data_IF_383303476863
#
_entry.id   IF_383303476863
#
_cell.length_a   1.000
_cell.length_b   1.000
_cell.length_c   1.000
_cell.angle_alpha   90.00
_cell.angle_beta   90.00
_cell.angle_gamma   90.00
#
_symmetry.space_group_name_H-M   'P 1'
#
loop_
_entity.id
_entity.type
_entity.pdbx_description
1 polymer ?
#
# COMPACT_ATOMS: atom_id res chain seq x y z
N UNK A 1 26.55 14.23 -43.83
CA UNK A 1 24.86 13.70 -43.98
C UNK A 1 24.48 14.48 -42.46
N UNK A 2 22.74 15.00 -42.76
CA UNK A 2 22.35 15.32 -41.96
C UNK A 2 21.86 14.23 -40.62
N UNK A 3 22.04 13.92 -39.23
CA UNK A 3 21.22 13.80 -38.32
C UNK A 3 19.90 13.97 -38.36
N UNK A 4 19.24 12.86 -38.78
CA UNK A 4 17.82 12.20 -38.22
C UNK A 4 17.41 12.18 -37.26
N UNK A 5 16.11 12.34 -36.74
CA UNK A 5 15.82 12.38 -35.44
C UNK A 5 14.20 12.19 -36.09
N UNK A 6 13.67 11.46 -35.35
CA UNK A 6 11.82 10.88 -35.08
C UNK A 6 11.78 9.84 -34.14
N UNK A 7 10.34 10.23 -33.94
CA UNK A 7 9.86 8.93 -33.24
C UNK A 7 9.77 7.78 -33.64
N UNK A 8 10.21 6.28 -32.78
CA UNK A 8 10.11 5.46 -33.23
C UNK A 8 8.51 4.41 -31.93
N UNK A 9 7.63 4.20 -33.00
CA UNK A 9 6.41 3.94 -32.01
C UNK A 9 6.93 2.25 -32.07
N UNK A 10 7.39 1.70 -33.06
CA UNK A 10 7.30 -0.17 -32.93
C UNK A 10 8.38 -0.31 -31.76
N UNK A 11 9.40 0.75 -31.41
CA UNK A 11 10.19 0.09 -30.02
C UNK A 11 9.56 0.71 -28.80
N UNK A 12 8.73 1.54 -28.65
CA UNK A 12 8.33 2.47 -27.89
C UNK A 12 6.71 1.22 -27.50
N UNK A 13 6.39 0.40 -28.08
CA UNK A 13 5.34 -0.41 -28.23
C UNK A 13 5.72 -1.78 -27.45
N UNK A 14 7.03 -2.34 -27.94
CA UNK A 14 7.85 -3.31 -27.96
C UNK A 14 8.52 -3.11 -26.25
N UNK A 15 8.84 -2.05 -25.53
CA UNK A 15 9.17 -1.91 -24.61
C UNK A 15 8.04 -2.16 -23.70
N UNK A 16 6.98 -1.21 -23.86
CA UNK A 16 5.71 -1.15 -23.51
C UNK A 16 5.06 -2.95 -22.97
N UNK A 17 5.48 -3.33 -24.11
CA UNK A 17 4.62 -5.10 -24.19
C UNK A 17 5.55 -5.90 -23.31
N UNK A 18 6.77 -5.71 -23.50
CA UNK A 18 7.70 -6.61 -22.88
C UNK A 18 7.71 -6.38 -20.54
N UNK A 19 7.66 -4.76 -20.75
CA UNK A 19 7.11 -4.66 -19.10
C UNK A 19 5.65 -5.00 -18.71
N UNK A 20 4.87 -4.63 -19.45
CA UNK A 20 3.39 -5.75 -19.27
C UNK A 20 3.45 -6.82 -18.86
N UNK A 21 4.18 -7.70 -19.92
CA UNK A 21 3.77 -9.10 -19.53
C UNK A 21 4.55 -9.56 -18.56
N UNK A 22 5.98 -8.85 -17.76
CA UNK A 22 6.68 -9.47 -16.32
C UNK A 22 5.70 -9.05 -15.68
N UNK A 23 4.66 -8.12 -15.32
CA UNK A 23 4.01 -7.73 -14.17
C UNK A 23 2.46 -8.55 -14.18
N UNK A 24 2.02 -9.02 -15.83
CA UNK A 24 1.12 -10.07 -15.72
C UNK A 24 1.27 -11.55 -15.40
N UNK A 25 2.54 -11.86 -15.55
CA UNK A 25 3.17 -12.93 -15.04
C UNK A 25 3.37 -13.03 -13.41
N UNK A 26 3.50 -12.05 -13.08
CA UNK A 26 3.65 -11.93 -11.69
C UNK A 26 1.79 -12.23 -10.82
N UNK A 27 1.03 -12.35 -11.76
CA UNK A 27 -0.90 -12.47 -10.43
C UNK A 27 -0.39 -13.62 -9.73
N UNK A 28 -1.06 -13.38 -8.47
CA UNK A 28 -1.30 -14.18 -7.42
C UNK A 28 -1.74 -15.29 -7.63
N UNK A 29 -1.52 -16.51 -7.06
CA UNK A 29 -2.32 -17.58 -6.98
C UNK A 29 -3.66 -17.58 -5.86
N UNK A 30 -4.75 -18.06 -6.10
CA UNK A 30 -6.02 -17.90 -5.90
C UNK A 30 -5.47 -18.66 -4.10
N UNK A 31 -4.71 -19.36 -3.89
CA UNK A 31 -4.34 -19.78 -2.18
C UNK A 31 -3.37 -19.25 -1.93
N UNK A 32 -2.40 -18.32 -2.71
CA UNK A 32 -1.94 -17.86 -1.42
C UNK A 32 -2.69 -16.07 -0.83
N UNK A 33 -2.94 -15.91 0.13
CA UNK A 33 -2.63 -14.97 0.75
C UNK A 33 -1.44 -13.86 1.42
N UNK A 34 -1.32 -12.78 0.48
CA UNK A 34 -0.82 -11.80 1.08
C UNK A 34 -1.06 -10.84 2.19
N UNK A 35 -0.11 -9.88 2.88
CA UNK A 35 -0.56 -9.03 4.11
C UNK A 35 -1.51 -8.05 3.29
N UNK A 36 -0.37 -7.66 2.06
CA UNK A 36 -1.41 -6.71 1.70
C UNK A 36 -2.49 -7.20 0.77
N UNK A 37 -3.58 -8.28 0.75
CA UNK A 37 -4.88 -8.51 0.65
C UNK A 37 -5.69 -8.52 1.46
N UNK A 38 -5.50 -8.66 2.83
CA UNK A 38 -5.86 -8.31 3.77
C UNK A 38 -5.96 -7.06 5.09
N UNK A 39 -5.21 -5.84 4.26
CA UNK A 39 -4.94 -4.74 5.06
C UNK A 39 -6.71 -4.08 5.05
N UNK A 40 -7.17 -3.98 6.38
CA UNK A 40 -8.15 -3.18 6.15
C UNK A 40 -8.53 -1.66 6.13
N UNK A 41 -7.55 -1.43 5.52
CA UNK A 41 -7.67 -0.35 4.55
C UNK A 41 -7.48 -0.16 2.80
N UNK A 42 -7.45 -1.89 2.53
CA UNK A 42 -7.33 -2.38 0.97
C UNK A 42 -8.94 -2.99 0.80
N UNK A 43 -9.48 -3.14 -0.09
CA UNK A 43 -10.71 -3.26 0.02
C UNK A 43 -10.50 -4.74 -0.57
N UNK A 44 -10.95 -5.22 0.31
CA UNK A 44 -11.31 -6.84 0.48
C UNK A 44 -11.85 -7.85 -1.17
N UNK A 45 -12.53 -6.91 -1.03
CA UNK A 45 -13.59 -7.40 -2.22
C UNK A 45 -13.25 -6.92 -3.54
N UNK A 46 -12.33 -6.35 -3.31
CA UNK A 46 -11.39 -6.13 -4.89
C UNK A 46 -10.51 -6.81 -4.76
N UNK A 47 -9.81 -7.48 -3.94
CA UNK A 47 -8.67 -8.79 -3.82
C UNK A 47 -9.60 -9.97 -4.30
N UNK A 48 -11.19 -10.08 -3.97
CA UNK A 48 -11.38 -11.29 -4.82
C UNK A 48 -11.60 -10.98 -6.11
N UNK A 49 -12.96 -10.15 -6.19
CA UNK A 49 -12.99 -10.20 -7.47
C UNK A 49 -11.82 -10.17 -8.70
N UNK A 50 -10.39 -9.26 -8.50
CA UNK A 50 -9.22 -9.10 -9.07
C UNK A 50 -8.82 -11.18 -9.47
N UNK A 51 -8.91 -11.84 -8.59
CA UNK A 51 -8.65 -13.19 -8.68
C UNK A 51 -9.93 -13.94 -9.21
N UNK A 52 -10.95 -13.42 -9.33
CA UNK A 52 -12.14 -14.10 -9.73
C UNK A 52 -12.18 -13.26 -11.41
N UNK A 53 -12.23 -12.83 -11.85
CA UNK A 53 -12.59 -11.64 -12.91
C UNK A 53 -11.38 -10.86 -13.63
N UNK A 54 -10.48 -11.05 -13.76
CA UNK A 54 -9.03 -10.55 -14.04
C UNK A 54 -9.09 -9.76 -15.09
N UNK A 55 -9.79 -10.47 -16.19
CA UNK A 55 -10.28 -9.62 -17.16
C UNK A 55 -10.69 -8.53 -17.59
N UNK A 56 -11.64 -7.89 -16.20
CA UNK A 56 -12.46 -6.75 -15.85
C UNK A 56 -11.18 -5.40 -15.23
N UNK A 57 -10.25 -6.01 -14.66
CA UNK A 57 -8.95 -5.15 -14.47
C UNK A 57 -8.00 -5.53 -15.16
N UNK A 58 -7.69 -5.47 -16.56
CA UNK A 58 -6.37 -5.51 -17.35
C UNK A 58 -5.82 -4.49 -16.68
N UNK A 59 -3.86 -4.47 -17.16
CA UNK A 59 -2.92 -4.09 -16.79
C UNK A 59 -2.87 -3.10 -17.62
N UNK A 60 -2.95 -1.59 -17.04
CA UNK A 60 -2.59 -0.38 -18.00
C UNK A 60 -1.69 -0.41 -17.74
N UNK A 61 -0.58 0.75 -18.89
CA UNK A 61 0.05 0.97 -19.30
C UNK A 61 0.74 1.94 -17.92
N UNK A 62 -0.49 2.17 -16.94
CA UNK A 62 0.07 3.74 -16.40
C UNK A 62 0.25 2.68 -15.05
N UNK A 63 -0.69 2.02 -14.76
CA UNK A 63 -0.40 0.71 -13.30
C UNK A 63 0.92 -0.04 -13.74
N UNK A 64 1.59 -0.10 -15.34
CA UNK A 64 2.81 -0.86 -15.50
C UNK A 64 4.31 -0.11 -14.99
N UNK A 65 3.88 1.60 -15.19
CA UNK A 65 4.63 2.41 -14.83
C UNK A 65 4.72 2.92 -13.39
N UNK A 66 3.52 2.61 -12.49
CA UNK A 66 4.23 3.18 -11.07
C UNK A 66 4.17 2.09 -10.41
N UNK A 67 4.18 0.52 -11.11
CA UNK A 67 5.07 0.00 -10.43
C UNK A 67 6.58 -0.59 -10.49
N UNK A 68 7.25 -0.51 -12.00
CA UNK A 68 8.44 0.08 -12.62
C UNK A 68 8.92 1.15 -11.54
N UNK A 69 8.40 2.47 -10.89
CA UNK A 69 8.82 3.37 -10.34
C UNK A 69 8.84 2.88 -9.00
N UNK A 70 7.96 2.18 -8.75
CA UNK A 70 8.09 1.20 -6.84
C UNK A 70 9.42 0.72 -6.80
N UNK A 71 8.97 -0.17 -7.55
CA UNK A 71 10.30 -1.12 -7.79
C UNK A 71 11.71 -0.96 -7.82
N UNK A 72 12.02 0.12 -8.79
CA UNK A 72 13.21 0.91 -9.13
C UNK A 72 13.28 1.93 -7.57
N UNK A 73 12.52 2.48 -7.03
CA UNK A 73 12.82 3.22 -6.00
C UNK A 73 12.98 2.30 -4.90
N UNK A 74 12.49 0.79 -4.31
CA UNK A 74 13.30 0.03 -3.46
C UNK A 74 14.13 -0.35 -3.78
N UNK A 75 14.91 -1.03 -5.17
CA UNK A 75 15.75 -1.52 -5.55
C UNK A 75 17.02 -0.61 -4.56
N UNK A 76 17.02 0.66 -5.69
CA UNK A 76 17.82 1.56 -5.60
C UNK A 76 18.32 1.95 -4.11
N UNK A 77 17.34 2.36 -3.33
CA UNK A 77 17.79 2.21 -1.60
C UNK A 77 18.15 1.11 -0.72
N UNK A 78 17.59 -0.07 -1.24
CA UNK A 78 18.36 -1.39 -0.73
C UNK A 78 19.64 -1.26 -0.82
N UNK A 79 19.79 -1.49 -2.49
CA UNK A 79 21.32 -1.87 -2.62
C UNK A 79 22.37 -0.47 -2.34
N UNK A 80 22.10 0.75 -2.48
CA UNK A 80 22.95 1.61 -2.11
C UNK A 80 23.16 2.09 -0.63
N UNK A 81 22.17 2.01 0.11
CA UNK A 81 21.88 1.92 1.71
C UNK A 81 22.56 1.25 1.96
N UNK A 82 22.33 -0.67 1.54
CA UNK A 82 22.96 -1.77 2.38
C UNK A 82 22.52 -1.86 3.41
N UNK A 83 21.41 -2.04 3.62
CA UNK A 83 20.32 -1.74 5.39
C UNK A 83 19.49 -2.77 5.65
N UNK A 84 20.24 -4.08 4.77
CA UNK A 84 19.61 -5.68 5.17
C UNK A 84 19.41 -6.19 3.89
N UNK A 85 18.42 -7.21 4.40
CA UNK A 85 17.92 -8.33 3.26
C UNK A 85 16.66 -7.57 2.73
N UNK A 86 16.60 -7.72 1.60
CA UNK A 86 15.49 -7.43 0.61
C UNK A 86 14.64 -8.40 0.37
N UNK A 87 13.35 -7.84 0.37
CA UNK A 87 12.13 -8.47 -0.06
C UNK A 87 12.36 -10.27 0.61
N UNK A 88 12.40 -10.36 2.39
CA UNK A 88 12.50 -11.61 2.53
C UNK A 88 11.20 -12.35 2.93
N UNK A 89 11.09 -13.32 2.33
CA UNK A 89 10.10 -13.90 2.61
C UNK A 89 9.43 -14.60 3.93
N UNK A 90 8.30 -13.95 4.60
CA UNK A 90 7.87 -14.65 5.64
C UNK A 90 6.24 -15.30 5.58
N UNK A 91 6.38 -16.60 5.89
CA UNK A 91 4.94 -17.16 6.55
C UNK A 91 4.36 -17.38 8.11
N UNK A 92 3.46 -16.79 8.30
CA UNK A 92 2.61 -17.68 9.54
C UNK A 92 1.10 -17.37 9.15
N UNK A 93 0.53 -18.73 9.89
CA UNK A 93 -0.55 -18.91 9.43
C UNK A 93 -1.36 -19.54 8.26
N UNK A 94 -0.54 -19.42 7.21
CA UNK A 94 -0.61 -19.14 5.69
C UNK A 94 -1.13 -17.64 5.19
N UNK A 95 -0.16 -16.65 6.02
CA UNK A 95 -0.47 -15.23 5.55
C UNK A 95 1.51 -15.45 4.66
N UNK A 96 1.43 -14.88 3.50
CA UNK A 96 2.64 -14.90 3.42
C UNK A 96 3.04 -12.67 3.40
N UNK A 97 4.33 -12.91 3.56
CA UNK A 97 4.64 -11.53 3.84
C UNK A 97 5.94 -11.18 2.97
N UNK A 98 6.29 -9.77 2.50
CA UNK A 98 7.39 -9.65 2.12
C UNK A 98 8.08 -8.36 2.08
N UNK A 99 8.51 -8.00 3.50
CA UNK A 99 9.35 -7.19 3.90
C UNK A 99 9.97 -6.30 2.97
N UNK A 100 10.08 -4.86 2.44
CA UNK A 100 10.76 -4.07 1.42
C UNK A 100 12.77 -4.32 2.14
N UNK A 101 12.37 -4.36 3.43
CA UNK A 101 13.89 -4.67 4.23
C UNK A 101 13.91 -5.08 5.57
N UNK A 102 14.39 -6.76 5.69
CA UNK A 102 14.94 -7.09 7.07
C UNK A 102 16.27 -6.86 7.58
N UNK A 103 16.32 -6.45 8.46
CA UNK A 103 18.03 -5.75 9.28
C UNK A 103 17.67 -6.82 10.54
N UNK A 104 18.12 -7.94 10.16
CA UNK A 104 18.69 -9.06 11.65
C UNK A 104 19.25 -8.37 12.80
N UNK A 105 20.24 -7.50 12.43
CA UNK A 105 21.78 -6.99 12.85
C UNK A 105 20.87 -6.13 13.99
N UNK A 106 20.14 -4.85 13.70
CA UNK A 106 19.52 -3.90 14.51
C UNK A 106 18.08 -4.64 14.70
N UNK A 107 17.41 -5.77 14.21
CA UNK A 107 16.38 -6.63 14.35
C UNK A 107 15.15 -5.57 14.19
N UNK A 108 15.03 -4.88 13.35
CA UNK A 108 14.23 -4.23 12.50
C UNK A 108 13.54 -4.22 11.10
N UNK A 109 12.22 -4.15 10.82
CA UNK A 109 11.72 -4.06 9.73
C UNK A 109 11.64 -2.67 9.09
N UNK A 110 11.85 -2.89 7.24
CA UNK A 110 11.46 -1.32 7.29
C UNK A 110 10.70 -1.38 6.18
N UNK A 111 9.58 -0.12 6.21
CA UNK A 111 8.60 -0.45 5.10
C UNK A 111 8.78 0.83 3.76
N UNK A 112 9.46 0.63 2.85
CA UNK A 112 10.02 1.93 2.28
C UNK A 112 8.35 2.30 1.20
N UNK A 113 8.27 3.24 0.95
CA UNK A 113 7.40 3.97 0.09
C UNK A 113 7.83 5.18 -0.69
N UNK A 114 7.48 5.51 -2.26
CA UNK A 114 7.85 6.38 -2.62
C UNK A 114 6.58 6.86 -3.04
N UNK A 115 6.57 8.12 -3.47
CA UNK A 115 5.26 9.11 -3.76
C UNK A 115 5.81 10.33 -4.44
N UNK A 116 4.44 10.66 -5.34
CA UNK A 116 4.83 12.00 -6.14
C UNK A 116 3.75 13.20 -5.51
N UNK A 117 3.08 12.61 -4.22
CA UNK A 117 2.29 13.62 -3.94
C UNK A 117 2.82 14.61 -3.04
N UNK A 118 2.51 15.83 -3.66
CA UNK A 118 3.02 17.11 -2.93
C UNK A 118 2.74 17.35 -1.55
N UNK A 119 1.75 16.79 -0.78
CA UNK A 119 1.28 16.89 0.88
C UNK A 119 2.18 15.35 1.40
N UNK A 120 2.52 15.77 2.32
CA UNK A 120 3.78 15.26 3.45
C UNK A 120 2.33 14.27 4.01
N UNK A 121 2.75 13.36 4.05
CA UNK A 121 2.20 11.82 5.11
C UNK A 121 2.34 12.14 6.10
N UNK A 122 1.08 11.61 7.20
CA UNK A 122 0.82 11.67 8.38
C UNK A 122 0.14 10.57 9.05
N UNK A 123 0.16 10.30 10.30
CA UNK A 123 -1.22 9.52 10.65
C UNK A 123 -2.11 9.71 10.44
N UNK A 124 -2.96 10.77 9.99
CA UNK A 124 -4.05 11.56 9.93
C UNK A 124 -4.55 10.68 8.14
N UNK A 125 -3.67 10.89 7.03
CA UNK A 125 -3.58 10.01 6.20
C UNK A 125 -3.82 8.69 5.60
N UNK A 126 -5.02 8.29 4.89
CA UNK A 126 -5.45 6.85 5.04
C UNK A 126 -4.49 5.91 4.27
N UNK A 127 -3.18 6.64 3.13
CA UNK A 127 -2.40 5.84 2.79
C UNK A 127 -1.38 5.74 3.77
N UNK A 128 -0.86 6.91 4.59
CA UNK A 128 0.08 6.59 5.59
C UNK A 128 -0.46 5.29 6.92
N UNK A 129 -1.89 5.38 7.11
CA UNK A 129 -2.59 4.63 7.86
C UNK A 129 -2.74 3.07 7.22
N UNK A 130 -2.82 2.87 5.92
CA UNK A 130 -2.26 1.75 5.04
C UNK A 130 -0.61 0.92 5.43
N UNK A 131 0.26 1.76 5.23
CA UNK A 131 1.67 1.85 5.40
C UNK A 131 2.01 0.68 6.90
N UNK A 132 1.45 1.71 8.01
CA UNK A 132 1.39 1.33 9.31
C UNK A 132 0.76 0.04 9.29
N UNK A 133 -0.31 -0.10 9.02
CA UNK A 133 -0.93 -1.60 9.21
C UNK A 133 -0.55 -2.32 8.33
N UNK A 134 0.40 -2.56 7.11
CA UNK A 134 1.18 -3.18 6.57
C UNK A 134 2.34 -4.06 7.86
N UNK A 135 3.27 -2.50 8.13
CA UNK A 135 4.23 -2.43 9.31
C UNK A 135 4.10 -3.64 10.20
N UNK A 136 2.89 -3.24 11.05
CA UNK A 136 2.48 -3.97 12.09
C UNK A 136 1.98 -5.37 12.27
N UNK A 137 1.96 -5.38 10.85
CA UNK A 137 1.48 -6.87 10.57
C UNK A 137 2.63 -7.71 10.17
N UNK A 138 3.52 -7.21 9.79
CA UNK A 138 5.08 -7.67 9.55
C UNK A 138 5.21 -7.92 10.65
N UNK A 139 5.81 -6.85 11.83
CA UNK A 139 6.49 -7.31 12.87
C UNK A 139 5.16 -7.86 13.79
N UNK A 140 4.46 -8.10 14.00
CA UNK A 140 3.69 -9.42 14.55
C UNK A 140 4.19 -10.48 13.71
N UNK A 141 4.28 -10.87 12.69
CA UNK A 141 4.74 -11.89 11.63
C UNK A 141 6.07 -12.39 11.80
N UNK A 142 6.81 -11.28 12.84
CA UNK A 142 8.12 -11.29 13.17
C UNK A 142 8.40 -11.86 14.29
N UNK A 143 7.56 -11.10 14.82
CA UNK A 143 8.23 -11.44 16.07
C UNK A 143 8.62 -9.92 17.00
N UNK A 144 9.18 -9.32 15.70
CA UNK A 144 10.12 -7.79 16.05
C UNK A 144 9.41 -6.98 16.56
N UNK A 145 9.87 -6.17 17.34
CA UNK A 145 9.09 -4.98 18.38
C UNK A 145 9.47 -3.80 17.36
N UNK A 146 10.55 -3.43 16.71
CA UNK A 146 10.82 -1.97 15.91
C UNK A 146 10.75 -2.09 14.57
N UNK A 147 9.97 -1.20 13.72
CA UNK A 147 9.84 -0.98 12.41
C UNK A 147 10.01 0.27 11.86
N UNK A 148 10.10 0.27 10.65
CA UNK A 148 10.88 1.80 9.86
C UNK A 148 9.75 1.96 9.18
N UNK A 149 8.87 2.89 8.70
CA UNK A 149 7.74 3.29 7.69
C UNK A 149 8.83 4.09 7.41
N UNK A 150 9.85 4.40 6.04
CA UNK A 150 10.52 5.66 5.00
C UNK A 150 9.76 5.71 3.70
N UNK A 151 9.18 6.87 3.62
CA UNK A 151 8.81 7.53 2.63
C UNK A 151 9.44 8.86 1.55
N UNK A 152 9.82 7.90 1.12
CA UNK A 152 10.48 9.25 -0.11
C UNK A 152 9.45 9.88 -1.07
N UNK A 153 9.57 10.91 -0.88
CA UNK A 153 9.30 12.14 -1.79
C UNK A 153 10.11 12.18 -3.31
N UNK A 154 9.43 12.01 -4.51
CA UNK A 154 9.74 12.09 -5.30
C UNK A 154 9.19 13.45 -6.16
N UNK A 155 9.78 14.60 -5.44
CA UNK A 155 8.55 15.52 -6.12
C UNK A 155 9.98 16.32 -6.65
N UNK A 156 9.90 16.51 -7.67
CA UNK A 156 10.63 17.34 -8.70
C UNK A 156 9.69 18.50 -9.22
N UNK A 157 10.22 20.07 -8.53
CA UNK A 157 9.87 21.24 -8.85
C UNK A 157 8.48 21.36 -9.31
N UNK A 158 7.36 20.10 -8.24
CA UNK A 158 6.16 20.00 -9.08
C UNK A 158 5.48 21.39 -8.74
N UNK A 159 5.59 22.46 -9.76
CA UNK A 159 4.65 23.65 -9.96
C UNK A 159 2.99 23.09 -9.84
N UNK A 160 2.38 23.20 -9.07
CA UNK A 160 0.78 22.25 -8.83
C UNK A 160 0.07 24.11 -9.40
N UNK A 161 -0.31 23.90 -10.47
CA UNK A 161 -1.14 24.64 -10.67
C UNK A 161 -2.54 24.47 -10.05
N UNK A 162 -3.38 25.81 -9.30
CA UNK A 162 -4.40 25.82 -8.57
C UNK A 162 -4.85 26.84 -9.01
N UNK A 163 -5.96 26.95 -9.25
CA UNK A 163 -7.06 28.05 -9.91
C UNK A 163 -7.82 28.28 -8.52
N UNK A 164 -8.31 29.69 -8.19
CA UNK A 164 -8.42 30.02 -7.06
C UNK A 164 -10.60 29.97 -7.48
N UNK A 165 -10.78 30.50 -6.65
CA UNK A 165 -12.62 30.29 -6.43
C UNK A 165 -13.08 31.59 -7.95
N UNK A 166 -11.91 32.17 -8.31
CA UNK A 166 -12.33 33.22 -9.04
C UNK A 166 -12.27 32.75 -10.85
N UNK A 167 -10.99 31.67 -10.72
CA UNK A 167 -10.80 30.96 -11.74
C UNK A 167 -9.17 31.49 -12.54
N UNK A 168 -8.67 32.54 -11.63
CA UNK A 168 -6.95 32.81 -11.69
C UNK A 168 -6.13 31.65 -11.22
N UNK A 169 -5.67 30.75 -12.37
CA UNK A 169 -4.30 30.37 -11.88
C UNK A 169 -2.91 30.76 -11.03
N UNK A 170 -2.96 29.77 -10.03
CA UNK A 170 -1.90 30.44 -9.33
C UNK A 170 -0.53 28.93 -8.80
N UNK A 171 0.36 28.58 -8.85
CA UNK A 171 1.32 28.14 -8.78
C UNK A 171 1.43 27.95 -7.29
N UNK A 172 1.40 26.74 -6.63
CA UNK A 172 1.54 26.41 -5.51
C UNK A 172 2.86 25.32 -5.01
N UNK A 173 3.55 25.39 -4.18
CA UNK A 173 4.55 24.60 -3.50
C UNK A 173 3.95 24.40 -2.61
N UNK A 174 3.32 22.88 -1.91
CA UNK A 174 2.63 22.16 -0.74
C UNK A 174 3.68 22.24 0.46
N UNK A 175 4.64 22.09 0.17
CA UNK A 175 5.44 22.35 1.29
C UNK A 175 7.71 22.73 0.58
N UNK A 176 8.12 23.28 1.25
CA UNK A 176 9.77 23.61 0.88
C UNK A 176 10.01 21.98 0.38
N UNK A 177 10.17 21.11 -0.29
CA UNK A 177 10.34 20.35 -0.93
C UNK A 177 12.22 20.21 -1.12
N UNK A 178 13.03 21.36 -0.59
CA UNK A 178 13.94 21.54 -1.19
C UNK A 178 14.81 20.66 0.53
N UNK A 179 14.08 20.38 1.51
CA UNK A 179 14.09 19.61 2.50
C UNK A 179 14.19 18.52 3.13
N UNK A 180 13.02 17.90 2.30
CA UNK A 180 12.82 16.70 2.63
C UNK A 180 12.84 15.53 1.31
N UNK A 181 13.38 14.89 1.27
CA UNK A 181 13.93 13.82 -0.10
C UNK A 181 13.22 12.35 0.59
N UNK A 182 13.65 12.45 2.18
CA UNK A 182 13.32 10.92 2.57
C UNK A 182 12.74 11.12 4.30
N UNK A 183 11.26 10.78 4.72
CA UNK A 183 11.30 10.68 6.31
C UNK A 183 10.95 9.50 6.54
N UNK A 184 11.65 9.42 7.74
CA UNK A 184 11.16 8.11 8.19
C UNK A 184 10.29 8.35 9.60
N UNK A 185 9.79 7.31 9.97
CA UNK A 185 8.86 7.30 11.49
C UNK A 185 9.10 5.63 11.70
N UNK A 186 9.36 6.49 13.31
CA UNK A 186 9.99 4.78 14.06
C UNK A 186 8.39 4.49 14.47
N UNK A 187 8.19 3.00 14.63
CA UNK A 187 7.16 2.36 14.84
C UNK A 187 7.65 1.41 16.24
N UNK A 188 7.13 1.60 17.25
CA UNK A 188 7.59 0.42 18.35
C UNK A 188 6.14 -0.47 18.66
N UNK A 189 6.38 -1.78 18.68
CA UNK A 189 4.90 -2.45 18.96
C UNK A 189 5.61 -3.83 20.12
N UNK A 190 5.64 -3.64 21.18
CA UNK A 190 6.08 -4.25 22.33
C UNK A 190 6.21 -6.03 22.42
N UNK A 191 6.84 -7.39 22.47
CA UNK A 191 6.48 -8.11 22.34
C UNK A 191 5.20 -8.81 23.08
N UNK A 192 5.24 -7.87 24.38
CA UNK A 192 4.05 -8.70 25.51
C UNK A 192 2.89 -7.65 25.05
N UNK A 193 2.83 -6.70 24.04
CA UNK A 193 1.98 -6.03 23.64
C UNK A 193 0.24 -6.91 23.61
N UNK A 194 -0.87 -6.79 24.07
CA UNK A 194 -2.23 -7.41 23.68
C UNK A 194 -2.12 -6.88 22.48
N UNK A 195 -2.26 -5.88 21.92
CA UNK A 195 -1.94 -5.09 20.46
C UNK A 195 -1.38 -6.59 19.43
N UNK A 196 -0.51 -7.33 19.60
CA UNK A 196 0.08 -8.19 18.68
C UNK A 196 -1.02 -9.32 18.18
N UNK A 197 -1.64 -9.74 19.29
CA UNK A 197 -2.89 -11.10 19.84
C UNK A 197 -4.42 -10.13 18.99
N UNK A 198 -4.27 -9.02 19.27
CA UNK A 198 -5.71 -8.61 18.44
C UNK A 198 -5.09 -8.15 16.68
N UNK A 199 -3.99 -7.78 16.40
CA UNK A 199 -3.78 -7.53 14.82
C UNK A 199 -3.43 -9.46 14.73
N UNK A 200 -2.82 -9.88 15.25
CA UNK A 200 -2.84 -11.53 14.64
C UNK A 200 -4.18 -12.15 14.50
N UNK A 201 -5.12 -11.79 15.54
CA UNK A 201 -6.83 -12.61 15.09
C UNK A 201 -7.06 -11.77 13.70
N UNK A 202 -7.08 -10.67 13.61
CA UNK A 202 -7.20 -9.65 13.04
C UNK A 202 -6.92 -10.41 11.49
N UNK A 203 -5.95 -10.56 11.39
CA UNK A 203 -5.08 -11.00 10.07
C UNK A 203 -5.53 -12.37 10.15
N UNK A 204 -5.75 -13.51 10.79
CA UNK A 204 -6.45 -14.42 10.82
C UNK A 204 -7.63 -14.53 10.12
N UNK A 205 -8.35 -14.04 10.73
CA UNK A 205 -9.43 -13.49 10.54
C UNK A 205 -10.00 -13.38 9.00
N UNK A 206 -9.66 -12.18 8.52
CA UNK A 206 -9.53 -11.73 7.54
C UNK A 206 -9.10 -12.93 6.27
N UNK A 207 -8.08 -13.19 6.28
CA UNK A 207 -7.44 -14.26 5.58
C UNK A 207 -8.64 -15.81 5.65
N UNK A 208 -9.02 -16.22 6.68
CA UNK A 208 -10.34 -17.47 6.64
C UNK A 208 -11.78 -16.63 5.85
N UNK A 209 -11.87 -15.68 5.68
CA UNK A 209 -13.00 -15.02 5.49
C UNK A 209 -12.70 -14.84 3.97
N UNK A 210 -11.50 -14.26 3.40
CA UNK A 210 -10.98 -13.96 2.08
C UNK A 210 -11.60 -15.39 1.37
N UNK A 211 -10.46 -16.63 1.92
CA UNK A 211 -10.47 -17.78 1.36
C UNK A 211 -11.64 -18.66 1.78
N UNK A 212 -12.57 -18.49 2.39
CA UNK A 212 -14.03 -18.65 2.16
C UNK A 212 -14.64 -18.51 1.32
N UNK A 213 -14.79 -17.23 0.68
CA UNK A 213 -15.24 -16.12 -0.28
C UNK A 213 -14.57 -16.83 -1.70
N UNK A 214 -13.28 -17.01 -1.97
CA UNK A 214 -13.04 -17.37 -2.88
C UNK A 214 -13.52 -19.47 -3.48
N UNK A 215 -13.53 -19.85 -1.73
CA UNK A 215 -14.08 -21.18 -2.20
C UNK A 215 -15.56 -21.25 -2.45
N UNK A 216 -15.92 -21.10 -1.48
CA UNK A 216 -17.89 -20.81 -1.77
C UNK A 216 -18.15 -19.96 -2.80
N UNK A 217 -17.37 -18.74 -3.86
CA UNK A 217 -17.98 -18.18 -5.33
C UNK A 217 -18.64 -17.29 -4.21
N UNK A 218 -19.02 -16.68 -2.98
CA UNK A 218 -19.39 -16.15 -2.35
C UNK A 218 -18.95 -14.39 -2.11
N UNK A 219 -18.78 -13.96 -2.30
CA UNK A 219 -18.62 -12.51 -2.31
C UNK A 219 -19.35 -11.51 -0.73
N UNK A 220 -20.39 -12.00 -0.97
CA UNK A 220 -21.62 -11.26 0.46
C UNK A 220 -20.38 -11.33 1.88
N UNK A 221 -19.72 -12.21 1.83
CA UNK A 221 -19.34 -12.62 3.17
C UNK A 221 -17.95 -12.33 3.40
N UNK A 222 -17.69 -10.86 2.31
CA UNK A 222 -16.92 -10.11 2.19
C UNK A 222 -16.77 -8.45 2.61
N UNK A 223 -16.42 -7.78 4.12
CA UNK A 223 -16.60 -6.45 3.89
C UNK A 223 -16.38 -5.99 3.01
N UNK A 224 -17.93 -4.78 2.53
CA UNK A 224 -17.06 -3.34 1.74
C UNK A 224 -16.37 -2.38 2.44
N UNK A 225 -15.50 -1.19 1.87
CA UNK A 225 -14.58 -0.26 2.52
C UNK A 225 -15.94 0.20 3.09
N UNK A 226 -15.54 1.03 4.24
CA UNK A 226 -16.52 1.81 5.01
C UNK A 226 -17.05 3.27 3.96
N UNK A 227 -18.16 3.94 4.54
CA UNK A 227 -18.62 4.66 3.46
C UNK A 227 -17.74 5.85 2.70
N UNK A 228 -16.98 6.35 4.02
CA UNK A 228 -16.33 7.19 3.66
C UNK A 228 -15.25 7.55 2.86
N UNK A 229 -14.22 6.20 2.29
CA UNK A 229 -13.76 5.43 1.48
C UNK A 229 -14.50 4.97 0.33
N UNK A 230 -15.65 4.30 0.56
CA UNK A 230 -16.47 4.04 -0.82
C UNK A 230 -16.78 5.41 -1.51
N UNK A 231 -17.20 6.11 -0.82
CA UNK A 231 -17.23 7.52 -1.66
C UNK A 231 -15.86 7.98 -2.54
N UNK A 232 -14.40 7.63 -1.94
CA UNK A 232 -13.37 7.91 -3.07
C UNK A 232 -12.58 7.43 -3.80
N UNK A 233 -13.14 5.95 -3.77
CA UNK A 233 -12.68 4.57 -4.33
C UNK A 233 -13.06 4.23 -5.19
N UNK A 234 -14.75 3.78 -4.84
CA UNK A 234 -14.98 2.77 -5.14
C UNK A 234 -15.70 3.50 -7.06
N UNK A 235 -16.07 5.05 -6.96
CA UNK A 235 -15.90 4.96 -8.62
C UNK A 235 -15.06 4.74 -9.37
N UNK A 236 -13.63 4.61 -8.92
CA UNK A 236 -12.68 4.75 -9.81
C UNK A 236 -12.28 2.97 -9.82
N UNK A 237 -13.49 2.18 -9.32
CA UNK A 237 -13.19 0.43 -9.33
C UNK A 237 -13.68 -0.21 -10.69
N UNK A 238 -12.60 -0.90 -10.98
CA UNK A 238 -13.08 -1.50 -11.95
C UNK A 238 -14.46 -2.69 -12.11
N UNK A 239 -14.50 -2.93 -10.63
CA UNK A 239 -15.69 -3.99 -10.00
C UNK A 239 -16.92 -3.36 -9.76
N UNK A 240 -16.82 -1.93 -9.54
CA UNK A 240 -18.35 -0.86 -8.75
C UNK A 240 -19.14 -1.91 -9.32
N UNK A 241 -19.75 -1.70 -10.58
CA UNK A 241 -20.98 -1.78 -11.01
C UNK A 241 -21.65 -3.31 -10.48
N UNK A 242 -20.63 -4.47 -10.37
CA UNK A 242 -20.48 -5.72 -10.27
C UNK A 242 -20.91 -5.95 -8.37
N UNK A 243 -19.97 -4.90 -7.91
CA UNK A 243 -20.14 -5.01 -6.72
C UNK A 243 -21.20 -4.40 -5.91
N UNK A 244 -21.43 -3.51 -6.69
CA UNK A 244 -22.60 -2.40 -5.96
C UNK A 244 -24.14 -2.86 -6.48
N UNK A 245 -24.24 -3.38 -7.24
CA UNK A 245 -25.67 -3.59 -8.06
C UNK A 245 -25.89 -5.06 -8.12
N UNK A 246 -25.02 -6.32 -7.78
CA UNK A 246 -25.66 -7.24 -7.83
C UNK A 246 -25.20 -8.02 -6.55
N UNK A 247 -24.48 -7.91 -5.54
CA UNK A 247 -24.13 -8.50 -4.98
C UNK A 247 -24.86 -7.53 -3.29
N UNK A 248 -25.32 -8.20 -2.27
CA UNK A 248 -25.47 -7.77 -1.23
C UNK A 248 -24.14 -8.89 0.23
N UNK A 249 -24.29 -7.77 0.77
CA UNK A 249 -23.54 -7.30 1.98
C UNK A 249 -24.19 -8.22 3.46
N UNK A 250 -23.54 -9.47 3.86
CA UNK A 250 -24.87 -10.06 5.26
C UNK A 250 -24.48 -8.89 6.19
N UNK A 251 -24.92 -9.49 7.18
CA UNK A 251 -25.13 -7.99 8.59
C UNK A 251 -23.91 -8.82 8.76
N UNK A 252 -23.03 -9.89 9.36
CA UNK A 252 -21.52 -9.90 9.75
C UNK A 252 -20.91 -9.05 9.10
N UNK A 253 -20.81 -9.00 7.73
CA UNK A 253 -19.79 -8.58 7.09
C UNK A 253 -19.87 -6.85 6.85
N UNK A 254 -21.31 -6.41 7.01
CA UNK A 254 -21.15 -5.11 7.72
C UNK A 254 -20.75 -4.72 8.85
N UNK A 255 -21.05 -5.84 10.22
CA UNK A 255 -20.28 -5.26 11.17
C UNK A 255 -19.12 -5.19 11.47
N UNK A 256 -18.23 -5.54 10.11
CA UNK A 256 -17.03 -5.95 10.16
C UNK A 256 -16.31 -4.72 9.35
N UNK A 257 -17.03 -4.23 8.37
CA UNK A 257 -16.91 -3.17 8.05
C UNK A 257 -16.95 -1.80 8.42
N UNK A 258 -17.89 -1.72 10.23
CA UNK A 258 -17.69 -0.80 11.34
C UNK A 258 -16.71 -1.12 12.04
N UNK A 259 -15.92 -1.96 12.07
CA UNK A 259 -14.89 -2.20 12.72
C UNK A 259 -13.61 -1.25 13.44
N UNK A 260 -13.75 -0.34 14.29
CA UNK A 260 -12.85 0.34 14.69
C UNK A 260 -11.77 0.44 14.18
N UNK A 261 -11.10 1.00 13.45
CA UNK A 261 -9.47 0.66 13.05
C UNK A 261 -8.67 0.84 14.43
N UNK A 262 -7.96 0.01 14.83
CA UNK A 262 -7.21 -0.41 16.18
C UNK A 262 -6.28 0.75 16.12
N UNK A 263 -5.78 1.32 15.15
CA UNK A 263 -5.41 3.37 15.24
C UNK A 263 -5.93 4.40 16.16
N UNK A 264 -7.82 4.11 16.12
CA UNK A 264 -8.50 4.86 16.86
C UNK A 264 -8.64 4.39 18.22
N UNK A 265 -7.34 3.08 18.78
CA UNK A 265 -7.60 2.89 20.16
C UNK A 265 -6.50 3.22 21.12
N UNK A 266 -7.07 4.17 22.11
CA UNK A 266 -5.79 5.45 22.94
C UNK A 266 -5.06 3.98 23.28
N UNK A 267 -3.63 4.54 23.09
CA UNK A 267 -2.73 3.90 23.89
C UNK A 267 -1.83 2.55 22.26
N UNK A 268 -2.50 2.44 21.93
CA UNK A 268 -1.53 1.33 20.88
C UNK A 268 -0.99 1.42 20.30
N UNK A 269 -0.64 2.98 19.82
CA UNK A 269 0.26 3.84 19.19
C UNK A 269 0.73 5.14 19.93
N UNK A 270 1.76 5.25 20.08
CA UNK A 270 2.20 6.41 20.71
C UNK A 270 3.43 7.28 20.14
N UNK A 271 2.88 7.80 18.77
CA UNK A 271 3.22 8.56 17.72
C UNK A 271 3.27 10.53 18.47
N UNK A 272 4.94 9.80 19.02
CA UNK A 272 6.20 10.79 19.12
C UNK A 272 6.47 11.12 17.76
N UNK A 273 6.55 12.55 17.12
CA UNK A 273 7.42 12.62 16.51
C UNK A 273 8.64 13.07 16.61
N UNK A 274 9.87 12.15 15.92
CA UNK A 274 11.17 12.33 16.65
C UNK A 274 11.25 14.09 16.26
N UNK A 275 11.08 14.92 17.30
CA UNK A 275 11.99 16.03 17.14
C UNK A 275 13.32 16.25 17.09
N UNK A 276 13.81 16.40 15.95
CA UNK A 276 15.79 16.47 16.56
C UNK A 276 15.35 18.06 16.43
N UNK A 277 15.95 17.96 18.06
CA UNK A 277 16.32 19.31 18.73
C UNK A 277 17.45 19.63 17.46
N UNK A 278 17.32 20.35 16.50
CA UNK A 278 18.64 20.60 16.02
C UNK A 278 19.06 22.48 16.80
N UNK A 279 19.43 22.17 17.57
CA UNK A 279 20.21 23.06 18.90
C UNK A 279 21.70 22.34 18.38
N UNK A 280 22.45 23.21 17.60
CA UNK A 280 24.01 23.36 17.36
C UNK A 280 24.50 24.09 16.01
#
# INVERSE_FOLDING_TARGET
MPITIRINPKFTDLLQKNLKSRYEDRRRLDTIVHVSDIIPTTCIRKQYYSRKFPELDPLSNESVHHFVRGESSEFVITELASLGVSQASIEMDGIVAHPDIMNEVEDVIVELKDTVNGKRLDITDGAFRAYLRQLLYYLVMTGIEKGIISIRYNIKELRWIKSDSAGNDYFFRPFNAKDVGIESWEVHLPAADIAREILKNEMVRRKNLFLKALEENDVSILPRLPEFARNKKCPWCPFYDKCMNKDNETDKAKEMANEVDLLDISGVVDFKPVVENSDK
#
